data_IF_003838677841
#
_entry.id   IF_003838677841
#
_cell.length_a   1.000
_cell.length_b   1.000
_cell.length_c   1.000
_cell.angle_alpha   90.00
_cell.angle_beta   90.00
_cell.angle_gamma   90.00
#
_symmetry.space_group_name_H-M   'P 1'
#
loop_
_entity.id
_entity.type
_entity.pdbx_description
1 polymer ?
#
# COMPACT_ATOMS: atom_id res chain seq x y z
N UNK A 1 15.35 12.51 7.41
CA UNK A 1 16.52 11.19 8.16
C UNK A 1 14.73 10.04 8.34
N UNK A 2 13.99 10.45 8.23
CA UNK A 2 12.35 9.28 8.13
C UNK A 2 12.85 8.36 7.15
N UNK A 3 13.11 8.84 5.68
CA UNK A 3 13.51 7.66 4.76
C UNK A 3 14.42 6.88 4.97
N UNK A 4 15.95 7.21 5.32
CA UNK A 4 16.58 6.61 5.50
C UNK A 4 16.65 4.99 6.92
N UNK A 5 15.42 5.30 7.42
CA UNK A 5 14.91 4.19 8.94
C UNK A 5 13.51 3.60 8.11
N UNK A 6 13.13 4.32 6.95
CA UNK A 6 11.51 3.56 7.00
C UNK A 6 11.53 2.54 6.70
N UNK A 7 10.70 1.62 6.77
CA UNK A 7 10.30 0.15 6.59
C UNK A 7 8.98 -0.39 6.49
N UNK A 8 8.38 -1.36 5.49
CA UNK A 8 7.44 -1.51 5.47
C UNK A 8 5.89 -1.56 7.03
N UNK A 9 4.84 -1.49 6.89
CA UNK A 9 4.09 -1.45 8.19
C UNK A 9 4.15 -0.30 8.73
N UNK A 10 5.44 0.43 8.88
CA UNK A 10 5.22 1.69 9.28
C UNK A 10 4.51 3.36 8.73
N UNK A 11 4.43 4.41 9.43
CA UNK A 11 3.68 4.75 9.29
C UNK A 11 4.37 6.63 9.65
N UNK A 12 3.74 7.88 9.35
CA UNK A 12 4.42 8.75 9.67
C UNK A 12 3.02 9.55 10.22
N UNK A 13 3.50 10.84 11.08
CA UNK A 13 2.80 11.74 11.53
C UNK A 13 2.62 13.56 10.99
N UNK A 14 1.93 13.81 10.25
CA UNK A 14 2.19 15.09 9.76
C UNK A 14 1.58 16.24 10.54
N UNK A 15 2.02 17.06 10.34
CA UNK A 15 0.97 18.73 10.30
C UNK A 15 0.84 19.58 9.36
N UNK A 16 0.67 20.39 8.98
CA UNK A 16 0.10 20.97 7.50
C UNK A 16 0.60 22.45 8.09
N UNK A 17 -0.43 22.49 8.86
CA UNK A 17 -0.48 24.74 9.00
C UNK A 17 -0.40 24.23 10.98
N UNK A 18 0.26 25.46 11.66
CA UNK A 18 0.34 25.76 12.56
C UNK A 18 -1.12 25.46 13.51
N UNK A 19 -1.70 25.96 13.25
CA UNK A 19 -3.29 25.23 13.74
C UNK A 19 -3.76 24.16 13.23
N UNK A 20 -3.03 22.90 12.56
CA UNK A 20 -3.59 22.28 11.45
C UNK A 20 -3.19 20.75 12.80
N UNK A 21 -3.96 19.97 12.57
CA UNK A 21 -4.06 18.70 13.25
C UNK A 21 -3.30 17.72 12.75
N UNK A 22 -2.41 16.82 13.68
CA UNK A 22 -1.71 15.72 13.55
C UNK A 22 -2.15 14.43 13.34
N UNK A 23 -2.07 14.10 11.76
CA UNK A 23 -2.34 13.47 11.04
C UNK A 23 -1.55 12.35 10.87
N UNK A 24 -2.10 10.57 11.09
CA UNK A 24 -0.81 9.55 10.89
C UNK A 24 -1.20 9.23 9.36
N UNK A 25 -0.23 9.00 8.50
CA UNK A 25 -0.86 8.47 7.35
C UNK A 25 0.49 7.35 7.49
N UNK A 26 0.31 5.98 6.53
CA UNK A 26 1.22 4.83 6.32
C UNK A 26 2.27 5.34 4.66
N UNK A 27 3.37 5.18 5.30
CA UNK A 27 4.91 5.42 4.16
C UNK A 27 4.56 3.93 3.13
N UNK A 28 3.61 4.74 1.55
CA UNK A 28 3.89 3.90 0.98
C UNK A 28 5.00 3.84 -0.06
N UNK A 29 5.73 4.23 0.07
CA UNK A 29 7.45 4.30 -0.99
C UNK A 29 8.27 5.04 0.21
N UNK A 30 9.70 4.72 0.10
CA UNK A 30 11.02 5.49 0.31
C UNK A 30 11.74 5.19 -0.55
N UNK A 31 12.63 6.54 -0.68
CA UNK A 31 13.94 6.35 -1.19
C UNK A 31 15.07 6.53 -0.27
N UNK A 32 15.84 5.98 -0.15
CA UNK A 32 17.35 6.37 0.78
C UNK A 32 18.35 7.41 0.51
N UNK A 33 18.39 7.43 -1.24
CA UNK A 33 19.29 8.47 -1.44
C UNK A 33 18.87 9.61 -1.72
N UNK A 34 17.12 9.47 -2.19
CA UNK A 34 17.34 10.75 -2.23
C UNK A 34 16.87 10.96 -0.72
N UNK A 35 16.46 10.55 0.05
CA UNK A 35 15.89 11.31 1.22
C UNK A 35 14.61 11.35 1.00
N UNK A 36 13.84 10.64 0.20
CA UNK A 36 12.05 10.93 0.15
C UNK A 36 11.16 10.10 0.71
N UNK A 37 10.44 10.35 1.33
CA UNK A 37 8.93 9.37 1.71
C UNK A 37 7.94 9.75 0.68
N UNK A 38 7.63 8.75 0.43
CA UNK A 38 6.14 8.58 -0.59
C UNK A 38 4.76 8.66 0.38
N UNK A 39 4.27 9.33 0.35
CA UNK A 39 2.76 9.25 1.05
C UNK A 39 1.58 9.57 -0.21
N UNK A 40 0.34 8.27 0.10
CA UNK A 40 -0.64 7.89 -0.95
C UNK A 40 -2.09 8.34 0.30
N UNK A 41 -2.80 9.44 0.07
CA UNK A 41 -3.60 9.53 0.83
C UNK A 41 -5.03 9.85 0.06
N UNK A 42 -6.54 9.48 0.34
CA UNK A 42 -7.53 9.83 -0.08
C UNK A 42 -7.77 11.61 0.81
N UNK A 43 -8.32 12.49 0.00
CA UNK A 43 -8.95 13.58 0.46
C UNK A 43 -10.61 13.46 0.86
N UNK A 44 -10.60 13.33 2.29
CA UNK A 44 -11.58 12.61 3.29
C UNK A 44 -12.04 13.98 4.46
N UNK A 45 -11.26 14.79 4.14
CA UNK A 45 -11.30 15.75 5.58
C UNK A 45 -10.47 17.21 5.34
N UNK A 46 -10.80 18.14 6.31
CA UNK A 46 -10.31 19.10 6.11
C UNK A 46 -8.70 18.96 6.29
N UNK A 47 -8.23 18.15 6.88
CA UNK A 47 -6.35 17.88 7.54
C UNK A 47 -5.68 17.53 6.26
N UNK A 48 -6.95 16.51 5.50
CA UNK A 48 -6.18 15.88 3.83
C UNK A 48 -6.51 17.21 2.80
N UNK A 49 -7.58 17.70 3.21
CA UNK A 49 -7.87 18.86 2.22
C UNK A 49 -6.28 19.80 1.90
N UNK A 50 -6.14 19.95 3.60
CA UNK A 50 -5.27 21.05 3.89
C UNK A 50 -3.74 20.41 2.83
N UNK A 51 -3.41 19.30 3.23
CA UNK A 51 -2.24 18.43 2.79
C UNK A 51 -2.32 18.66 0.97
N UNK A 52 -3.44 18.20 0.70
CA UNK A 52 -3.62 18.29 -0.96
C UNK A 52 -3.42 19.88 -1.55
N UNK A 53 -3.64 21.07 -0.56
CA UNK A 53 -3.31 22.39 -1.24
C UNK A 53 -1.93 22.47 -1.22
N UNK A 54 -0.99 21.89 -0.90
CA UNK A 54 0.07 22.60 -0.79
C UNK A 54 1.25 22.10 -2.36
N UNK A 55 1.83 22.51 -2.91
CA UNK A 55 2.78 22.43 -4.16
C UNK A 55 4.24 22.07 -3.76
N UNK A 56 4.83 21.65 -4.94
CA UNK A 56 6.34 21.45 -5.08
C UNK A 56 7.22 22.97 -4.20
N UNK A 57 7.61 22.29 -3.52
CA UNK A 57 8.55 23.09 -2.54
C UNK A 57 8.06 24.17 -1.38
N UNK A 58 6.58 23.48 -1.02
CA UNK A 58 6.05 23.37 0.64
C UNK A 58 6.42 23.12 1.47
N UNK A 59 6.19 23.30 2.38
CA UNK A 59 6.89 22.43 3.72
C UNK A 59 5.92 22.64 4.95
N UNK A 60 6.16 21.40 5.38
CA UNK A 60 4.64 20.81 6.40
C UNK A 60 5.35 21.02 7.94
N UNK A 61 4.82 21.39 8.53
CA UNK A 61 5.37 22.16 9.83
C UNK A 61 5.75 21.12 10.64
N UNK A 62 5.17 19.70 10.38
CA UNK A 62 5.70 18.88 11.80
C UNK A 62 5.62 17.59 10.22
N UNK A 63 6.92 16.70 10.17
CA UNK A 63 6.83 15.14 9.79
C UNK A 63 7.83 14.45 10.64
N UNK A 64 7.15 13.58 11.54
CA UNK A 64 7.61 12.67 12.54
C UNK A 64 7.28 11.50 11.93
N UNK A 65 8.68 10.61 12.09
CA UNK A 65 8.63 9.04 11.45
C UNK A 65 10.15 8.95 11.72
N UNK A 66 10.23 7.86 11.36
CA UNK A 66 9.33 6.33 11.05
C UNK A 66 8.83 5.81 12.21
N UNK A 67 7.36 5.77 12.58
CA UNK A 67 6.50 5.47 13.53
C UNK A 67 5.71 4.00 13.22
N UNK A 68 5.09 3.20 14.85
CA UNK A 68 5.15 1.88 14.30
C UNK A 68 6.16 0.91 14.30
N UNK A 69 5.63 -0.42 14.18
CA UNK A 69 6.43 -1.76 14.16
C UNK A 69 6.61 -2.05 12.81
N UNK A 70 7.95 -2.28 12.17
CA UNK A 70 8.15 -2.88 10.72
C UNK A 70 7.42 -4.12 10.85
N UNK A 71 6.51 -4.49 9.30
CA UNK A 71 6.07 -5.60 9.20
C UNK A 71 7.07 -6.84 9.26
N UNK A 72 6.72 -8.01 9.68
CA UNK A 72 7.98 -8.87 10.10
C UNK A 72 7.91 -9.78 9.03
N UNK A 73 8.79 -10.17 7.68
CA UNK A 73 9.03 -10.51 6.49
C UNK A 73 9.78 -11.17 5.95
N UNK A 74 11.24 -11.72 7.27
CA UNK A 74 12.41 -12.43 6.85
C UNK A 74 11.72 -13.97 7.00
N UNK A 75 12.35 -14.86 6.41
CA UNK A 75 12.26 -15.66 5.55
C UNK A 75 10.98 -16.47 4.80
N UNK A 76 10.24 -15.54 4.46
CA UNK A 76 9.16 -15.78 3.49
C UNK A 76 9.41 -15.72 2.26
N UNK A 77 9.29 -17.06 1.54
CA UNK A 77 9.30 -17.50 -0.05
C UNK A 77 8.39 -17.48 -0.58
N UNK A 78 6.99 -17.43 -0.63
CA UNK A 78 6.14 -17.26 -1.07
C UNK A 78 4.92 -16.82 -0.77
N UNK A 79 4.42 -15.50 -0.87
CA UNK A 79 3.56 -15.02 -0.14
C UNK A 79 2.52 -14.16 -0.94
N UNK A 80 0.90 -14.27 -0.97
CA UNK A 80 0.27 -13.43 -1.25
C UNK A 80 0.16 -12.47 -0.64
N UNK A 81 0.12 -10.98 -1.24
CA UNK A 81 -0.37 -9.62 -0.86
C UNK A 81 -1.16 -9.12 -1.54
N UNK A 82 -2.51 -8.85 -0.83
CA UNK A 82 -3.89 -8.50 -0.89
C UNK A 82 -3.91 -6.84 -1.14
N UNK A 83 -4.39 -6.44 -1.77
CA UNK A 83 -4.80 -4.45 -1.57
C UNK A 83 -6.35 -4.40 -2.01
N UNK A 84 -6.63 -3.58 -1.40
CA UNK A 84 -8.02 -3.25 -1.93
C UNK A 84 -8.28 -1.58 -1.39
N UNK A 85 -8.28 -0.63 -2.49
CA UNK A 85 -8.56 0.61 -3.01
C UNK A 85 -7.14 1.52 -2.09
N UNK A 86 -7.59 2.41 -1.57
CA UNK A 86 -6.69 3.55 -1.04
C UNK A 86 -5.21 2.08 -0.01
N UNK A 87 -5.56 0.56 0.04
CA UNK A 87 -5.27 -0.33 0.82
C UNK A 87 -3.97 -0.71 -0.17
N UNK A 88 -3.64 -0.72 -0.81
CA UNK A 88 -2.87 -1.04 -2.34
C UNK A 88 -1.86 0.10 -1.54
N UNK A 89 -1.79 1.64 -1.18
CA UNK A 89 -0.50 2.22 -0.84
C UNK A 89 -0.10 1.89 0.20
N UNK A 90 -0.09 1.16 1.08
CA UNK A 90 -0.05 -0.08 2.40
C UNK A 90 0.56 -0.79 1.97
N UNK A 91 -0.17 -1.63 0.99
CA UNK A 91 0.43 -3.21 0.52
C UNK A 91 1.78 -2.87 -0.58
N UNK A 92 2.01 -2.15 -0.70
CA UNK A 92 2.94 -2.07 -2.06
C UNK A 92 4.47 -2.07 -1.50
N UNK A 93 4.79 -1.31 -0.26
CA UNK A 93 6.10 -1.54 0.05
C UNK A 93 6.31 -2.63 0.91
N UNK A 94 5.20 -3.45 1.19
CA UNK A 94 5.51 -4.81 1.81
C UNK A 94 5.75 -5.81 0.59
N UNK A 95 4.67 -5.68 -0.83
CA UNK A 95 5.34 -6.55 -2.08
C UNK A 95 6.73 -6.31 -2.08
N UNK A 96 7.10 -4.51 -2.50
CA UNK A 96 8.36 -4.80 -2.41
C UNK A 96 9.55 -5.13 -1.86
N UNK A 97 9.41 -4.89 -0.52
CA UNK A 97 10.50 -5.39 -0.09
C UNK A 97 10.42 -7.01 0.00
N UNK A 98 9.32 -7.45 0.29
CA UNK A 98 9.10 -9.32 -0.18
C UNK A 98 10.05 -9.69 -1.15
N UNK A 99 9.60 -8.65 -2.49
CA UNK A 99 10.73 -8.79 -3.58
C UNK A 99 12.41 -8.69 -3.93
N UNK A 100 12.57 -7.55 -2.75
CA UNK A 100 14.04 -7.43 -2.73
C UNK A 100 14.58 -8.54 -1.72
N UNK A 101 13.95 -9.21 -0.98
CA UNK A 101 14.13 -10.67 -0.18
C UNK A 101 14.47 -11.95 -1.00
N UNK A 102 13.54 -12.01 -2.28
CA UNK A 102 13.95 -12.59 -3.41
C UNK A 102 12.84 -13.55 -3.02
N UNK A 103 11.49 -13.60 -2.45
CA UNK A 103 10.34 -13.96 -1.97
C UNK A 103 9.93 -14.16 -3.79
N UNK A 104 8.52 -15.16 -3.67
CA UNK A 104 8.19 -15.17 -4.47
C UNK A 104 7.06 -14.51 -4.22
N UNK A 105 6.59 -13.30 -5.26
CA UNK A 105 5.13 -12.54 -4.64
C UNK A 105 3.94 -12.23 -5.23
N UNK A 106 3.34 -13.13 -5.18
CA UNK A 106 1.80 -12.75 -5.68
C UNK A 106 0.45 -11.79 -5.26
N UNK A 107 0.92 -11.02 -6.29
CA UNK A 107 -0.13 -9.53 -5.66
C UNK A 107 -1.55 -9.64 -6.62
N UNK A 108 -2.89 -9.65 -5.37
CA UNK A 108 -4.31 -9.33 -5.93
C UNK A 108 -4.64 -7.82 -5.31
N UNK A 109 -4.90 -7.02 -6.26
CA UNK A 109 -5.36 -5.47 -6.09
C UNK A 109 -6.58 -5.16 -7.18
N UNK A 110 -7.20 -5.04 -6.02
CA UNK A 110 -8.77 -4.70 -6.00
C UNK A 110 -9.13 -3.33 -6.12
N UNK A 111 -9.98 -2.33 -6.98
CA UNK A 111 -10.67 -1.45 -7.07
C UNK A 111 -11.84 -1.58 -7.38
N UNK A 112 -12.82 -0.31 -6.82
CA UNK A 112 -14.18 -0.15 -7.22
C UNK A 112 -14.40 0.01 -8.91
N UNK A 113 -13.42 0.73 -9.34
CA UNK A 113 -13.24 1.07 -10.98
C UNK A 113 -12.20 1.73 -11.12
N UNK A 114 -12.21 1.82 -12.46
CA UNK A 114 -10.75 1.94 -13.30
C UNK A 114 -10.06 3.57 -12.45
N UNK A 115 -10.73 4.28 -12.92
CA UNK A 115 -10.47 5.67 -12.34
C UNK A 115 -10.11 5.57 -11.09
N UNK A 116 -10.48 4.42 -10.35
CA UNK A 116 -9.48 4.52 -8.76
C UNK A 116 -8.24 3.63 -8.71
N UNK A 117 -7.72 2.99 -9.65
CA UNK A 117 -6.19 2.43 -10.01
C UNK A 117 -5.12 3.37 -9.28
N UNK A 118 -4.67 2.95 -8.58
CA UNK A 118 -2.99 3.22 -8.13
C UNK A 118 -2.12 2.13 -8.58
N UNK A 119 -1.06 2.65 -8.69
CA UNK A 119 0.17 1.64 -8.51
C UNK A 119 0.40 0.26 -9.04
N UNK A 120 -0.35 0.58 -10.47
CA UNK A 120 -0.87 -0.71 -10.50
C UNK A 120 0.81 -1.48 -11.25
N UNK A 121 1.80 -0.52 -12.33
CA UNK A 121 2.52 -0.69 -13.13
C UNK A 121 4.02 -1.46 -11.72
N UNK A 122 3.65 -0.27 -10.26
CA UNK A 122 4.61 -0.49 -9.48
C UNK A 122 4.64 -2.11 -8.66
N UNK A 123 3.07 -2.53 -9.08
CA UNK A 123 2.98 -4.12 -8.57
C UNK A 123 3.44 -4.53 -9.36
N UNK A 124 3.28 -4.76 -10.58
CA UNK A 124 3.84 -5.34 -11.86
C UNK A 124 5.55 -5.78 -11.20
N UNK A 125 6.00 -4.70 -11.32
CA UNK A 125 7.32 -4.71 -11.10
C UNK A 125 8.16 -5.31 -9.87
N UNK A 126 7.32 -5.65 -9.27
CA UNK A 126 7.73 -6.34 -7.60
C UNK A 126 6.99 -7.92 -7.57
N UNK A 127 6.45 -8.04 -8.03
CA UNK A 127 5.45 -9.36 -8.75
C UNK A 127 5.44 -10.22 -9.29
N UNK A 128 5.52 -11.51 -9.27
CA UNK A 128 5.69 -12.61 -10.26
C UNK A 128 4.55 -13.18 -10.63
N UNK A 129 3.47 -12.75 -10.29
CA UNK A 129 2.05 -12.33 -11.01
C UNK A 129 1.02 -11.40 -9.69
N UNK A 130 0.60 -10.89 -10.83
CA UNK A 130 -0.59 -9.74 -10.63
C UNK A 130 -2.29 -9.73 -10.88
N UNK A 131 -2.76 -10.59 -9.24
CA UNK A 131 -4.45 -10.46 -10.11
C UNK A 131 -5.18 -8.75 -10.25
N UNK A 132 -5.63 -8.89 -10.85
CA UNK A 132 -6.59 -7.40 -11.37
C UNK A 132 -7.95 -7.32 -11.08
N UNK A 133 -8.68 -6.73 -10.08
CA UNK A 133 -9.70 -6.93 -10.14
C UNK A 133 -10.54 -5.51 -10.07
N UNK A 134 -11.87 -5.25 -10.24
CA UNK A 134 -13.16 -4.60 -10.43
C UNK A 134 -14.16 -4.80 -9.65
N UNK A 135 -14.80 -3.79 -8.75
CA UNK A 135 -16.41 -4.15 -8.77
C UNK A 135 -17.28 -4.09 -10.08
N UNK A 136 -16.79 -3.01 -10.62
CA UNK A 136 -17.84 -2.63 -12.04
C UNK A 136 -17.36 -3.83 -13.22
N UNK A 137 -15.89 -3.96 -13.02
CA UNK A 137 -15.14 -4.25 -14.20
C UNK A 137 -14.74 -3.95 -15.40
N UNK A 138 -14.64 -2.67 -15.36
CA UNK A 138 -13.82 -1.77 -15.75
C UNK A 138 -12.30 -1.68 -15.79
N UNK A 139 -11.86 -3.06 -15.26
CA UNK A 139 -10.82 -3.01 -15.49
C UNK A 139 -10.08 -4.53 -14.63
N UNK A 140 -9.81 -4.79 -15.31
CA UNK A 140 -9.08 -6.49 -14.74
C UNK A 140 -10.51 -7.26 -14.99
N UNK A 141 -10.03 -8.68 -13.96
CA UNK A 141 -11.86 -9.27 -13.93
C UNK A 141 -12.20 -8.33 -13.15
N UNK A 142 -13.84 -8.91 -13.42
CA UNK A 142 -14.60 -8.35 -12.33
C UNK A 142 -14.92 -9.22 -11.11
N UNK A 143 -14.97 -8.37 -9.77
CA UNK A 143 -15.64 -9.69 -9.05
C UNK A 143 -14.22 -9.14 -7.88
N UNK A 144 -14.52 -9.57 -6.86
CA UNK A 144 -13.72 -9.11 -5.08
C UNK A 144 -12.43 -10.09 -5.02
N UNK A 145 -11.53 -9.38 -4.82
CA UNK A 145 -9.92 -9.82 -4.02
C UNK A 145 -9.83 -11.17 -3.65
N UNK A 146 -10.92 -11.37 -2.74
CA UNK A 146 -11.08 -12.32 -2.22
C UNK A 146 -11.57 -13.86 -2.98
N UNK A 147 -11.89 -13.81 -4.21
CA UNK A 147 -12.54 -14.53 -5.07
C UNK A 147 -11.28 -14.98 -6.08
N UNK A 148 -10.08 -14.30 -5.87
CA UNK A 148 -9.34 -14.15 -7.08
C UNK A 148 -7.73 -15.06 -5.98
N UNK A 149 -7.92 -14.39 -4.61
CA UNK A 149 -7.34 -15.47 -3.76
C UNK A 149 -7.97 -16.90 -3.53
N UNK A 150 -8.81 -16.98 -3.43
CA UNK A 150 -9.28 -18.37 -3.10
C UNK A 150 -9.00 -19.57 -4.60
N UNK A 151 -9.40 -18.71 -5.78
CA UNK A 151 -8.75 -19.28 -7.25
C UNK A 151 -7.56 -19.43 -7.04
N UNK A 152 -6.73 -18.77 -6.58
CA UNK A 152 -5.00 -18.66 -6.62
C UNK A 152 -5.09 -20.23 -5.95
N UNK A 153 -5.17 -20.62 -4.83
CA UNK A 153 -5.65 -21.40 -3.67
C UNK A 153 -5.67 -22.63 -4.15
N UNK A 154 -7.13 -22.61 -5.21
CA UNK A 154 -7.50 -23.59 -5.54
C UNK A 154 -6.71 -24.40 -6.56
N UNK A 155 -6.21 -23.49 -7.36
CA UNK A 155 -5.02 -23.80 -8.18
C UNK A 155 -3.59 -24.23 -7.74
N UNK A 156 -3.25 -24.89 -6.20
CA UNK A 156 -2.08 -25.66 -5.87
C UNK A 156 -1.43 -24.76 -5.42
N UNK A 157 -1.97 -23.06 -4.98
CA UNK A 157 -0.63 -22.10 -4.74
C UNK A 157 -0.61 -22.50 -3.23
N UNK A 158 0.09 -22.99 -2.86
CA UNK A 158 0.59 -22.73 -1.28
C UNK A 158 1.41 -21.72 -0.57
N UNK A 159 0.99 -20.67 0.04
CA UNK A 159 1.36 -19.93 0.35
C UNK A 159 2.09 -19.63 2.37
N UNK A 160 3.32 -18.98 1.91
CA UNK A 160 3.74 -19.26 3.58
C UNK A 160 2.81 -18.02 4.14
N UNK A 161 2.99 -17.12 4.02
CA UNK A 161 0.95 -16.10 4.82
C UNK A 161 1.22 -15.25 3.67
N UNK A 162 -0.32 -14.69 3.92
CA UNK A 162 -1.34 -13.98 2.98
C UNK A 162 -1.25 -12.32 3.66
N UNK A 163 -0.69 -11.88 3.48
CA UNK A 163 -1.23 -10.19 4.07
C UNK A 163 -1.96 -9.61 2.78
N UNK A 164 -3.11 -8.96 3.54
CA UNK A 164 -3.98 -8.43 2.93
C UNK A 164 -4.65 -7.07 3.49
N UNK A 165 -4.58 -5.98 3.28
CA UNK A 165 -4.91 -4.64 3.74
C UNK A 165 -5.70 -3.67 2.63
N UNK A 166 -6.67 -3.60 3.64
CA UNK A 166 -7.85 -3.00 2.76
C UNK A 166 -9.24 -2.49 3.21
N UNK A 167 -10.45 -2.00 3.25
CA UNK A 167 -11.38 -1.86 3.83
C UNK A 167 -12.43 -3.29 4.86
N UNK A 168 -12.20 -2.90 5.74
CA UNK A 168 -13.20 -3.88 6.68
C UNK A 168 -14.57 -4.80 6.05
N UNK A 169 -14.69 -4.23 4.79
CA UNK A 169 -16.06 -4.83 4.42
C UNK A 169 -15.36 -6.11 3.78
N UNK A 170 -14.09 -5.95 2.62
CA UNK A 170 -13.29 -6.95 1.89
C UNK A 170 -12.49 -7.98 3.29
N UNK A 171 -12.47 -7.51 4.64
CA UNK A 171 -11.70 -8.41 5.45
C UNK A 171 -12.23 -9.32 6.15
N UNK A 172 -13.85 -9.21 5.89
CA UNK A 172 -14.92 -10.37 6.16
C UNK A 172 -15.44 -11.12 5.36
N UNK A 173 -15.06 -11.43 4.02
CA UNK A 173 -14.59 -12.36 3.08
C UNK A 173 -13.87 -13.48 3.07
#
# INVERSE_FOLDING_TARGET
>A
MVAKKAQPGQFIIYRASEDGERVPLTVADYDREKGTVTIIFQIVGGSTMELNALNEGDSLVDFVGPLGTPSHLDGLKKVAVVGGGVGCAIAYPTAKKLHELGAEVHSIIGFRSQDLVILEKEFEDVSSKVVKMSDDGSWGEKGLVTNALEALINAGNQYDEVIAIGPLVMMKF
#
